data_IF_671453845376
#
_entry.id   IF_671453845376
#
_cell.length_a   1.000
_cell.length_b   1.000
_cell.length_c   1.000
_cell.angle_alpha   90.00
_cell.angle_beta   90.00
_cell.angle_gamma   90.00
#
_symmetry.space_group_name_H-M   'P 1'
#
loop_
_entity.id
_entity.type
_entity.pdbx_description
1 polymer ?
#
# COMPACT_ATOMS: atom_id res chain seq x y z
N UNK A 1 -1.23 9.43 0.78
CA UNK A 1 -1.33 9.33 2.55
C UNK A 1 -0.81 10.51 3.25
N UNK A 2 -1.35 11.22 4.44
CA UNK A 2 -0.55 12.37 4.45
C UNK A 2 0.68 11.98 5.45
N UNK A 3 1.35 12.86 6.23
CA UNK A 3 3.19 12.78 6.70
C UNK A 3 2.35 11.58 8.40
N UNK A 4 1.50 12.05 8.89
CA UNK A 4 0.94 11.87 10.40
C UNK A 4 -0.12 10.67 10.10
N UNK A 5 -0.62 10.13 9.17
CA UNK A 5 -1.75 9.31 8.96
C UNK A 5 -1.31 8.02 8.85
N UNK A 6 -2.15 7.26 9.81
CA UNK A 6 -1.89 5.88 9.96
C UNK A 6 -2.39 5.01 8.41
N UNK A 7 -1.22 3.84 8.49
CA UNK A 7 -1.60 2.81 7.70
C UNK A 7 -2.25 2.42 7.44
N UNK A 8 -3.22 2.18 8.18
CA UNK A 8 -4.77 1.34 8.65
C UNK A 8 -5.66 2.32 7.99
N UNK A 9 -5.60 3.77 8.50
CA UNK A 9 -6.81 4.82 8.25
C UNK A 9 -6.23 4.69 6.56
N UNK A 10 -5.19 4.99 5.79
CA UNK A 10 -5.07 4.86 4.78
C UNK A 10 -5.60 3.86 3.77
N UNK A 11 -5.20 2.42 3.86
CA UNK A 11 -5.83 1.41 3.44
C UNK A 11 -7.45 1.54 3.42
N UNK A 12 -7.85 1.56 4.80
CA UNK A 12 -9.71 1.83 4.45
C UNK A 12 -10.17 2.26 3.62
N UNK A 13 -9.48 3.91 3.34
CA UNK A 13 -9.65 5.22 1.89
C UNK A 13 -9.36 4.28 1.04
N UNK A 14 -8.39 3.25 0.67
CA UNK A 14 -8.28 2.78 -0.58
C UNK A 14 -8.76 1.91 -0.97
N UNK A 15 -9.23 0.79 0.08
CA UNK A 15 -10.25 -0.45 -0.19
C UNK A 15 -11.68 0.58 -0.34
N UNK A 16 -12.03 1.29 0.37
CA UNK A 16 -13.57 2.70 -0.29
C UNK A 16 -13.62 2.83 -1.70
N UNK A 17 -12.18 3.14 -2.23
CA UNK A 17 -11.92 4.12 -3.53
C UNK A 17 -11.98 2.70 -4.86
N UNK A 18 -11.37 1.88 -4.45
CA UNK A 18 -11.35 0.55 -5.43
C UNK A 18 -12.75 -0.37 -5.45
N UNK A 19 -13.36 -0.13 -4.31
CA UNK A 19 -14.83 -0.55 -4.35
C UNK A 19 -15.76 0.23 -5.18
N UNK A 20 -15.82 1.62 -4.96
CA UNK A 20 -16.48 2.10 -5.81
C UNK A 20 -16.32 2.44 -7.20
N UNK A 21 -14.69 2.08 -7.46
CA UNK A 21 -14.30 1.79 -8.90
C UNK A 21 -14.91 1.04 -9.72
N UNK A 22 -14.72 -0.30 -8.74
CA UNK A 22 -15.20 -1.93 -9.54
C UNK A 22 -16.74 -1.59 -9.51
N UNK A 23 -17.34 -1.16 -8.76
CA UNK A 23 -19.16 -0.77 -9.12
C UNK A 23 -19.76 0.35 -10.39
N UNK A 24 -18.26 0.87 -10.67
CA UNK A 24 -18.36 1.85 -11.82
C UNK A 24 -17.58 0.96 -13.11
N UNK A 25 -17.48 0.10 -12.79
CA UNK A 25 -16.84 -0.95 -13.96
C UNK A 25 -14.99 -0.87 -14.33
N UNK A 26 -15.16 -0.15 -13.33
CA UNK A 26 -13.09 -0.35 -13.46
C UNK A 26 -12.92 -1.35 -12.11
N UNK A 27 -12.12 -2.12 -12.75
CA UNK A 27 -10.61 -3.27 -11.60
C UNK A 27 -9.53 -3.03 -12.44
N UNK A 28 -8.94 -3.33 -11.17
CA UNK A 28 -7.64 -3.26 -10.89
C UNK A 28 -6.68 -4.73 -10.64
N UNK A 29 -6.01 -5.06 -10.89
CA UNK A 29 -5.42 -6.67 -10.44
C UNK A 29 -4.19 -6.38 -9.25
N UNK A 30 -3.86 -7.13 -8.61
CA UNK A 30 -3.33 -7.16 -7.44
C UNK A 30 -1.75 -6.57 -7.78
N UNK A 31 -1.39 -6.32 -8.62
CA UNK A 31 0.35 -5.99 -8.75
C UNK A 31 -0.70 -4.20 -9.40
N UNK A 32 -1.15 -3.77 -9.90
CA UNK A 32 -1.96 -2.17 -9.73
C UNK A 32 -2.51 -1.84 -8.54
N UNK A 33 -3.07 -2.60 -7.19
CA UNK A 33 -3.26 -2.45 -6.24
C UNK A 33 -1.65 -1.76 -5.42
N UNK A 34 -0.98 -3.25 -5.30
CA UNK A 34 0.51 -2.67 -4.72
C UNK A 34 1.22 -1.41 -5.60
N UNK A 35 1.13 -1.59 -6.65
CA UNK A 35 2.10 -0.39 -7.31
C UNK A 35 1.47 1.17 -6.50
N UNK A 36 0.44 1.67 -6.60
CA UNK A 36 -0.69 2.40 -6.05
C UNK A 36 -0.51 2.50 -4.66
N UNK A 37 -0.55 1.97 -3.79
CA UNK A 37 -0.14 1.78 -2.55
C UNK A 37 1.15 2.17 -2.30
N UNK A 38 1.98 1.42 -2.74
CA UNK A 38 3.55 2.24 -2.60
C UNK A 38 3.58 3.47 -2.99
N UNK A 39 2.74 3.78 -4.36
CA UNK A 39 3.21 5.68 -4.48
C UNK A 39 2.72 6.26 -4.08
N UNK A 40 1.65 6.01 -2.90
CA UNK A 40 0.85 6.90 -2.39
C UNK A 40 1.29 7.05 -0.68
N UNK A 41 2.39 5.92 -0.46
CA UNK A 41 3.59 6.38 0.81
C UNK A 41 4.03 7.99 1.06
N UNK A 42 3.96 7.92 2.02
CA UNK A 42 4.93 10.02 2.08
C UNK A 42 6.53 9.56 2.05
N UNK A 43 7.30 10.49 1.90
CA UNK A 43 8.59 10.47 1.66
C UNK A 43 9.17 9.49 2.65
N UNK A 44 9.05 9.62 4.29
CA UNK A 44 9.31 9.04 5.04
C UNK A 44 9.54 7.39 5.04
N UNK A 45 8.89 7.02 4.04
CA UNK A 45 8.51 6.05 3.81
C UNK A 45 9.56 5.34 2.69
N UNK A 46 10.32 6.29 2.03
CA UNK A 46 11.07 5.39 0.73
C UNK A 46 11.81 4.38 0.81
N UNK A 47 12.71 4.65 2.09
CA UNK A 47 13.69 3.33 2.46
C UNK A 47 12.38 1.83 2.52
N UNK A 48 11.42 1.92 3.12
CA UNK A 48 11.33 0.84 2.71
C UNK A 48 10.60 0.18 1.14
N UNK A 49 9.88 1.17 0.68
CA UNK A 49 9.48 1.25 -0.64
C UNK A 49 10.79 0.65 -1.70
N UNK A 50 12.05 0.92 -1.82
CA UNK A 50 13.19 0.63 -2.32
C UNK A 50 12.83 -0.58 -2.05
N UNK A 51 13.55 -0.55 -0.88
CA UNK A 51 13.53 -2.42 -0.37
C UNK A 51 12.45 -3.08 -0.71
N UNK A 52 11.72 -3.26 -0.49
CA UNK A 52 9.92 -3.90 -0.87
C UNK A 52 10.82 -3.87 -2.53
N UNK A 53 10.89 -3.01 -3.40
CA UNK A 53 10.64 -3.18 -4.70
C UNK A 53 12.18 -3.93 -5.27
N UNK A 54 13.18 -4.13 -4.41
CA UNK A 54 14.73 -5.04 -4.72
C UNK A 54 14.53 -5.89 -4.52
N UNK A 55 13.87 -6.49 -2.98
CA UNK A 55 13.80 -7.55 -2.59
C UNK A 55 12.93 -8.91 -2.82
N UNK A 56 11.53 -8.13 -3.46
CA UNK A 56 10.07 -9.08 -3.38
C UNK A 56 9.72 -9.05 -4.64
N UNK A 57 9.01 -9.92 -5.01
CA UNK A 57 8.42 -9.93 -6.60
C UNK A 57 6.89 -9.24 -6.33
N UNK A 58 6.55 -7.87 -6.66
CA UNK A 58 5.13 -6.87 -6.12
C UNK A 58 3.93 -7.82 -7.05
N UNK A 59 4.48 -8.66 -8.44
CA UNK A 59 3.06 -9.62 -8.99
C UNK A 59 2.79 -10.70 -8.36
N UNK A 60 3.60 -10.90 -7.49
CA UNK A 60 3.27 -12.12 -6.61
C UNK A 60 2.94 -12.13 -5.23
N UNK A 61 3.32 -10.58 -4.89
CA UNK A 61 3.12 -10.26 -3.57
C UNK A 61 1.55 -10.55 -2.91
N UNK A 62 1.18 -10.92 -1.98
CA UNK A 62 -0.06 -10.58 -1.65
C UNK A 62 -0.39 -9.14 -0.84
N UNK A 63 -1.60 -8.92 -0.94
CA UNK A 63 -1.81 -7.42 -0.48
C UNK A 63 -1.90 -7.28 1.22
N UNK A 64 -2.28 -8.74 1.66
CA UNK A 64 -2.47 -8.89 3.01
C UNK A 64 -0.64 -8.76 3.79
N UNK A 65 0.15 -9.48 2.50
CA UNK A 65 1.69 -9.56 3.52
C UNK A 65 2.22 -8.29 3.19
N UNK A 66 1.95 -7.67 2.55
CA UNK A 66 2.10 -6.06 1.95
C UNK A 66 1.45 -5.00 3.32
N UNK A 67 0.23 -5.30 3.45
CA UNK A 67 -0.27 -4.37 4.60
C UNK A 67 0.58 -4.83 6.18
N UNK A 68 0.99 -6.54 6.60
CA UNK A 68 2.02 -6.88 7.53
C UNK A 68 2.97 -6.37 7.55
N UNK A 69 3.65 -6.05 6.62
CA UNK A 69 4.80 -5.20 6.20
C UNK A 69 4.97 -4.18 6.74
N UNK A 70 3.99 -3.44 6.33
CA UNK A 70 3.46 -1.59 6.56
C UNK A 70 3.70 -1.16 7.95
N UNK A 71 2.62 -2.05 8.70
CA UNK A 71 2.25 -2.52 10.33
C UNK A 71 3.55 -2.10 10.82
N UNK A 72 4.27 -3.35 10.37
CA UNK A 72 5.73 -3.21 11.50
C UNK A 72 6.10 -2.41 10.91
N UNK A 73 6.58 -1.72 10.19
CA UNK A 73 7.63 -0.71 10.07
C UNK A 73 6.83 0.44 10.40
N UNK A 74 5.41 0.82 10.94
CA UNK A 74 4.70 1.91 11.17
C UNK A 74 5.13 2.06 12.73
N UNK A 75 5.33 0.81 13.17
CA UNK A 75 5.95 1.13 14.18
C UNK A 75 7.31 1.17 14.96
N UNK A 76 8.16 1.11 13.92
CA UNK A 76 9.29 1.36 14.11
C UNK A 76 9.67 3.01 13.78
N UNK A 77 8.51 3.24 13.22
CA UNK A 77 8.73 4.87 12.93
C UNK A 77 8.14 5.99 13.71
N UNK A 78 7.62 5.35 14.73
CA UNK A 78 6.97 5.84 16.58
C UNK A 78 7.99 5.98 17.21
#
# INVERSE_FOLDING_TARGET
MEENEFIQTMFERFQTIVNELSFLGRTYDNFDHIDKLLRCLPRKWRPQVTTLRASKNLEKLLLEELMGLFKVHELELQ
#
